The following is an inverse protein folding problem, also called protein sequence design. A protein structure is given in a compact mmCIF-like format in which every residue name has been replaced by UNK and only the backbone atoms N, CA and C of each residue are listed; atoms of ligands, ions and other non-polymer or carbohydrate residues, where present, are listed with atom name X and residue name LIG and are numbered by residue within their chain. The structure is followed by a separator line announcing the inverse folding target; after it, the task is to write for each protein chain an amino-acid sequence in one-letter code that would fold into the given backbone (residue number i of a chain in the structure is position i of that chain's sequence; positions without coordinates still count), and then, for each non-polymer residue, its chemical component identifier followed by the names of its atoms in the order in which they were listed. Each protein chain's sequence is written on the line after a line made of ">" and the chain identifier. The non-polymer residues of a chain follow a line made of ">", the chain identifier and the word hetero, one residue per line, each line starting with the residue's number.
data_IF_556690927184
#
_entry.id   IF_556690927184
#
_cell.length_a   1.000
_cell.length_b   1.000
_cell.length_c   1.000
_cell.angle_alpha   90.00
_cell.angle_beta   90.00
_cell.angle_gamma   90.00
#
_symmetry.space_group_name_H-M   'P 1'
#
loop_
_entity.id
_entity.type
_entity.pdbx_description
1 polymer ?
#
# COMPACT_ATOMS: atom_id res chain seq x y z
N UNK A 1 -26.39 -45.83 -39.60
CA UNK A 1 -27.27 -45.48 -40.21
C UNK A 1 -26.29 -45.70 -42.07
N UNK A 2 -26.45 -46.42 -42.87
CA UNK A 2 -26.94 -46.82 -43.60
C UNK A 2 -28.28 -45.49 -44.03
N UNK A 3 -27.94 -45.00 -45.63
CA UNK A 3 -28.01 -46.27 -47.17
C UNK A 3 -27.09 -45.53 -48.07
N UNK A 4 -26.46 -46.61 -48.39
CA UNK A 4 -26.88 -47.17 -49.36
C UNK A 4 -27.40 -46.54 -50.54
N UNK A 5 -27.46 -46.65 -51.92
CA UNK A 5 -26.65 -48.17 -52.71
C UNK A 5 -27.17 -47.57 -54.35
N UNK A 6 -25.72 -48.40 -55.22
CA UNK A 6 -26.36 -48.75 -56.42
C UNK A 6 -26.42 -48.23 -57.40
N UNK A 7 -26.25 -48.52 -58.51
CA UNK A 7 -25.18 -49.62 -59.51
C UNK A 7 -24.43 -49.52 -60.94
N UNK A 8 -23.30 -49.59 -60.86
CA UNK A 8 -23.01 -50.56 -61.46
C UNK A 8 -23.16 -50.87 -63.22
N UNK A 9 -22.28 -51.00 -63.80
CA UNK A 9 -21.63 -51.86 -65.07
C UNK A 9 -20.49 -51.93 -65.40
N UNK A 10 -19.87 -52.92 -65.02
CA UNK A 10 -18.72 -53.03 -65.98
C UNK A 10 -19.49 -53.52 -67.25
N UNK A 11 -18.71 -53.27 -68.66
CA UNK A 11 -17.98 -54.04 -69.32
C UNK A 11 -16.84 -53.43 -70.26
N UNK A 12 -15.77 -54.81 -70.30
CA UNK A 12 -14.45 -55.08 -71.11
C UNK A 12 -14.78 -54.96 -72.45
N UNK A 13 -13.50 -53.99 -73.56
CA UNK A 13 -13.77 -54.42 -75.10
C UNK A 13 -12.66 -54.02 -75.52
N UNK A 14 -11.70 -54.41 -75.51
CA UNK A 14 -10.62 -54.34 -76.51
C UNK A 14 -10.37 -54.71 -77.82
N UNK A 15 -10.04 -53.70 -78.90
CA UNK A 15 -9.19 -53.82 -80.05
C UNK A 15 -9.74 -52.95 -81.40
N UNK A 16 -8.77 -52.83 -82.09
CA UNK A 16 -8.99 -52.20 -83.13
C UNK A 16 -8.43 -50.64 -83.72
N UNK A 17 -7.06 -50.58 -83.88
CA UNK A 17 -6.33 -50.03 -84.86
C UNK A 17 -7.36 -49.56 -85.83
N UNK A 18 -7.34 -48.17 -86.34
CA UNK A 18 -7.44 -47.81 -88.21
C UNK A 18 -7.12 -47.01 -88.52
N UNK A 19 -6.12 -46.35 -88.74
CA UNK A 19 -5.72 -44.96 -89.40
C UNK A 19 -6.29 -44.85 -90.52
N UNK A 20 -6.21 -42.95 -90.75
CA UNK A 20 -6.50 -42.21 -91.93
C UNK A 20 -8.30 -42.17 -92.22
N UNK A 21 -8.76 -40.94 -92.52
CA UNK A 21 -8.21 -40.06 -93.64
C UNK A 21 -8.85 -38.54 -93.53
N UNK A 22 -8.63 -37.05 -93.63
CA UNK A 22 -8.70 -36.03 -94.33
C UNK A 22 -9.81 -35.71 -94.48
N UNK A 23 -11.00 -34.61 -94.51
CA UNK A 23 -10.63 -33.34 -94.89
C UNK A 23 -11.80 -32.57 -94.66
N UNK A 24 -11.05 -31.31 -94.07
CA UNK A 24 -12.11 -29.88 -94.72
C UNK A 24 -13.62 -29.51 -94.24
N UNK A 25 -13.83 -28.73 -93.22
CA UNK A 25 -15.15 -28.06 -93.08
C UNK A 25 -14.10 -27.08 -92.75
N UNK A 26 -14.31 -25.57 -93.19
CA UNK A 26 -14.01 -24.66 -93.24
C UNK A 26 -14.67 -23.92 -91.82
N UNK A 27 -13.25 -23.12 -91.25
CA UNK A 27 -13.20 -22.59 -89.85
C UNK A 27 -14.65 -22.02 -89.72
N UNK A 28 -15.79 -22.27 -88.58
CA UNK A 28 -16.28 -21.42 -87.88
C UNK A 28 -15.48 -20.64 -86.94
N UNK A 29 -14.73 -19.51 -87.19
CA UNK A 29 -14.33 -19.00 -86.38
C UNK A 29 -14.52 -18.23 -84.58
N UNK A 30 -14.66 -19.51 -83.82
CA UNK A 30 -14.61 -19.65 -82.71
C UNK A 30 -14.32 -17.75 -82.28
N UNK A 31 -15.21 -17.41 -81.65
CA UNK A 31 -14.29 -15.81 -80.48
C UNK A 31 -13.85 -16.33 -79.89
N UNK A 32 -12.30 -16.60 -79.98
CA UNK A 32 -11.21 -16.21 -78.87
C UNK A 32 -11.60 -15.29 -77.94
N UNK A 33 -12.76 -15.97 -76.89
CA UNK A 33 -13.22 -14.96 -75.73
C UNK A 33 -12.53 -15.26 -74.78
N UNK A 34 -10.77 -14.39 -75.17
CA UNK A 34 -9.90 -14.61 -74.04
C UNK A 34 -10.33 -13.95 -72.78
N UNK A 35 -10.79 -14.57 -72.03
CA UNK A 35 -11.43 -14.21 -70.52
C UNK A 35 -10.27 -13.83 -69.90
N UNK A 36 -10.08 -12.60 -69.33
CA UNK A 36 -8.48 -12.39 -69.31
C UNK A 36 -8.40 -12.94 -68.38
N UNK A 37 -7.37 -13.01 -67.66
CA UNK A 37 -6.64 -13.65 -66.89
C UNK A 37 -6.86 -12.82 -65.52
N UNK A 38 -7.41 -12.85 -64.11
CA UNK A 38 -8.09 -11.90 -63.45
C UNK A 38 -6.80 -12.14 -62.53
N UNK A 39 -5.73 -13.34 -62.72
CA UNK A 39 -4.35 -13.62 -61.85
C UNK A 39 -3.41 -12.21 -61.82
N UNK A 40 -3.00 -11.44 -62.78
CA UNK A 40 -2.25 -10.61 -62.81
C UNK A 40 -3.06 -8.85 -62.24
N UNK A 41 -4.31 -8.52 -62.40
CA UNK A 41 -5.34 -7.81 -61.72
C UNK A 41 -4.87 -8.09 -60.16
N UNK A 42 -5.63 -9.29 -59.72
CA UNK A 42 -5.77 -9.40 -58.68
C UNK A 42 -4.26 -9.59 -57.19
N UNK A 43 -3.66 -10.34 -58.34
CA UNK A 43 -1.65 -9.75 -57.70
C UNK A 43 -1.59 -8.54 -57.48
N UNK A 44 -2.21 -7.83 -58.45
CA UNK A 44 -1.49 -6.00 -58.56
C UNK A 44 -2.23 -5.23 -57.31
N UNK A 45 -3.86 -5.88 -57.22
CA UNK A 45 -4.52 -5.45 -56.23
C UNK A 45 -4.19 -6.03 -54.72
N UNK A 46 -3.44 -6.83 -54.83
CA UNK A 46 -3.62 -7.49 -53.17
C UNK A 46 -1.88 -6.28 -52.43
N UNK A 47 -1.19 -6.73 -53.72
CA UNK A 47 0.23 -5.60 -53.28
C UNK A 47 -0.24 -4.21 -53.11
N UNK A 48 -0.73 -4.00 -54.02
CA UNK A 48 -1.73 -2.66 -53.67
C UNK A 48 -2.35 -2.55 -51.97
N UNK A 49 -3.06 -3.20 -51.71
CA UNK A 49 -3.46 -3.77 -50.46
C UNK A 49 -2.65 -3.30 -49.29
N UNK A 50 -1.26 -4.24 -49.65
CA UNK A 50 -0.04 -4.59 -48.86
C UNK A 50 0.15 -3.56 -48.60
N UNK A 51 0.68 -2.64 -49.58
CA UNK A 51 1.18 -1.23 -49.05
C UNK A 51 0.20 -0.29 -48.55
N UNK A 52 -0.53 -0.25 -48.63
CA UNK A 52 -2.26 0.41 -47.80
C UNK A 52 -1.98 0.05 -46.32
N UNK A 53 -1.73 -1.06 -45.88
CA UNK A 53 -2.27 -1.98 -44.63
C UNK A 53 -0.42 -1.19 -44.17
N UNK A 54 0.58 -1.46 -44.92
CA UNK A 54 1.91 -0.92 -44.01
C UNK A 54 2.20 0.79 -44.11
N UNK A 55 1.33 0.94 -45.05
CA UNK A 55 1.45 2.59 -44.95
C UNK A 55 0.85 3.09 -43.70
N UNK A 56 -0.70 2.60 -43.32
CA UNK A 56 -1.21 2.64 -42.02
C UNK A 56 -0.53 2.32 -41.10
N UNK A 57 0.15 1.32 -40.91
CA UNK A 57 0.80 0.65 -39.56
C UNK A 57 2.04 1.50 -39.44
N UNK A 58 2.50 1.77 -40.70
CA UNK A 58 3.96 2.96 -40.40
C UNK A 58 3.52 4.29 -39.73
N UNK A 59 2.41 4.76 -40.22
CA UNK A 59 1.68 6.10 -39.41
C UNK A 59 1.61 6.04 -38.15
N UNK A 60 0.60 5.01 -37.63
CA UNK A 60 -0.01 4.86 -36.73
C UNK A 60 1.30 4.08 -35.42
N UNK A 61 2.17 3.75 -35.54
CA UNK A 61 3.40 3.58 -35.13
C UNK A 61 4.11 4.94 -35.04
N UNK A 62 4.29 5.58 -36.12
CA UNK A 62 5.10 6.89 -35.98
C UNK A 62 4.44 7.63 -34.96
N UNK A 63 2.88 8.00 -35.46
CA UNK A 63 1.54 8.39 -34.04
C UNK A 63 2.31 7.98 -32.36
N UNK A 64 2.29 6.72 -32.44
CA UNK A 64 2.23 6.85 -31.39
C UNK A 64 4.04 6.69 -30.79
N UNK A 65 4.68 6.61 -31.58
CA UNK A 65 6.27 7.10 -30.95
C UNK A 65 6.29 8.50 -30.75
N UNK A 66 5.82 9.52 -31.54
CA UNK A 66 5.69 11.15 -31.20
C UNK A 66 4.86 10.91 -29.74
N UNK A 67 3.58 10.35 -29.31
CA UNK A 67 2.95 10.78 -28.33
C UNK A 67 3.83 9.72 -27.51
N UNK A 68 4.16 8.76 -27.40
CA UNK A 68 4.99 8.26 -26.06
C UNK A 68 6.21 8.99 -25.96
N UNK A 69 6.92 9.79 -26.62
CA UNK A 69 8.23 10.62 -26.79
C UNK A 69 7.34 12.49 -26.28
N UNK A 70 6.24 12.46 -26.55
CA UNK A 70 6.01 13.73 -25.81
C UNK A 70 5.05 13.60 -24.83
N UNK A 71 5.10 12.51 -23.94
CA UNK A 71 4.48 12.02 -22.42
C UNK A 71 5.82 11.63 -22.13
N UNK A 72 7.25 11.31 -22.60
CA UNK A 72 8.17 11.12 -21.62
C UNK A 72 8.98 12.50 -21.75
N UNK A 73 8.55 13.14 -22.62
CA UNK A 73 9.17 15.02 -22.32
C UNK A 73 8.21 15.28 -21.02
N UNK A 74 6.81 15.11 -21.03
CA UNK A 74 6.09 16.07 -20.21
C UNK A 74 6.39 15.09 -19.06
N UNK A 75 6.51 13.78 -18.34
CA UNK A 75 7.38 13.17 -17.57
C UNK A 75 8.68 13.78 -16.78
N UNK A 76 9.60 13.71 -17.63
CA UNK A 76 11.13 14.50 -17.27
C UNK A 76 10.94 16.01 -17.11
N UNK A 77 10.33 16.82 -17.70
CA UNK A 77 9.82 18.33 -16.76
C UNK A 77 9.08 18.10 -15.55
N UNK A 78 8.03 17.41 -15.11
CA UNK A 78 7.30 17.02 -13.93
C UNK A 78 8.26 16.52 -12.68
N UNK A 79 9.69 15.48 -13.33
CA UNK A 79 10.42 15.25 -12.42
C UNK A 79 11.65 16.38 -12.16
N UNK A 80 11.93 17.33 -13.58
CA UNK A 80 12.61 18.18 -13.34
C UNK A 80 11.64 19.55 -12.40
N UNK A 81 10.68 19.67 -12.30
CA UNK A 81 10.62 20.90 -11.73
C UNK A 81 9.85 20.44 -10.49
N UNK A 82 10.28 19.31 -9.80
CA UNK A 82 9.54 18.54 -8.23
C UNK A 82 8.47 18.07 -8.21
N UNK A 83 7.14 17.79 -9.45
CA UNK A 83 6.11 17.75 -9.32
C UNK A 83 6.04 16.50 -9.43
N UNK A 84 6.93 15.36 -9.70
CA UNK A 84 6.71 13.98 -10.08
C UNK A 84 7.19 13.23 -8.77
N UNK A 85 6.29 13.57 -7.40
CA UNK A 85 6.82 13.07 -6.49
C UNK A 85 6.72 11.39 -6.34
N UNK A 86 7.36 10.64 -5.70
CA UNK A 86 7.29 9.42 -5.10
C UNK A 86 7.97 9.27 -4.11
N UNK A 87 7.89 7.95 -3.13
CA UNK A 87 8.58 7.47 -2.06
C UNK A 87 7.67 8.09 -0.75
N UNK A 88 8.79 8.18 0.61
CA UNK A 88 7.94 8.66 1.50
C UNK A 88 7.51 9.83 1.35
N UNK A 89 6.94 10.55 2.78
CA UNK A 89 6.36 11.61 2.85
C UNK A 89 6.27 12.53 4.32
N UNK A 90 6.98 11.43 5.08
CA UNK A 90 7.52 11.77 5.96
C UNK A 90 8.96 11.22 6.36
N UNK A 91 9.04 12.11 7.93
CA UNK A 91 11.18 11.86 8.23
C UNK A 91 11.17 10.77 8.79
N UNK A 92 10.30 9.50 9.61
CA UNK A 92 10.64 8.74 10.35
C UNK A 92 10.60 7.53 8.99
N UNK A 93 9.41 7.89 8.25
CA UNK A 93 10.10 6.55 6.83
C UNK A 93 11.41 6.84 6.37
N UNK A 94 11.61 8.00 5.86
CA UNK A 94 12.76 8.52 5.30
C UNK A 94 14.06 8.26 5.79
N UNK A 95 14.07 7.99 7.25
CA UNK A 95 15.12 7.68 8.06
C UNK A 95 15.25 6.35 8.21
N UNK A 96 13.76 5.16 7.68
CA UNK A 96 13.89 4.05 8.72
C UNK A 96 13.96 3.88 9.50
N UNK A 97 13.75 4.48 10.21
CA UNK A 97 12.72 4.38 11.70
C UNK A 97 11.23 4.15 11.91
N UNK A 98 10.58 4.18 11.13
CA UNK A 98 9.18 4.37 11.16
C UNK A 98 8.30 2.92 12.03
N UNK A 99 8.99 1.89 12.13
CA UNK A 99 8.63 0.55 12.44
C UNK A 99 9.10 0.47 13.83
N UNK A 100 10.54 1.23 14.09
CA UNK A 100 11.28 1.38 15.50
C UNK A 100 10.34 1.24 16.83
N UNK A 101 9.92 0.40 17.67
CA UNK A 101 9.18 0.41 18.83
C UNK A 101 10.27 2.09 20.15
N UNK A 102 11.11 1.60 20.16
CA UNK A 102 12.06 2.45 20.21
C UNK A 102 12.15 4.23 20.24
N UNK A 103 11.85 4.52 18.43
CA UNK A 103 11.44 5.30 18.05
C UNK A 103 9.83 5.80 18.32
N UNK A 104 9.14 5.34 18.33
CA UNK A 104 7.94 5.91 19.00
C UNK A 104 8.07 6.12 20.48
N UNK A 105 8.55 5.00 21.06
CA UNK A 105 8.26 5.38 22.75
C UNK A 105 8.94 6.84 22.84
N UNK A 106 10.39 7.26 22.48
CA UNK A 106 10.63 8.67 22.58
C UNK A 106 9.91 9.64 21.98
N UNK A 107 9.36 8.99 21.13
CA UNK A 107 8.01 10.17 20.45
C UNK A 107 7.20 10.43 21.50
N UNK A 108 6.60 9.43 22.33
CA UNK A 108 5.76 9.31 23.34
C UNK A 108 6.48 10.44 24.44
N UNK A 109 7.44 10.11 24.41
CA UNK A 109 7.89 10.96 26.41
C UNK A 109 8.24 12.46 25.55
N UNK A 110 8.32 12.67 24.51
CA UNK A 110 8.40 13.99 23.85
C UNK A 110 6.67 14.61 24.09
N UNK A 111 5.93 13.82 23.67
CA UNK A 111 4.54 14.06 23.71
C UNK A 111 3.77 13.81 25.00
N UNK A 112 3.99 13.27 25.95
CA UNK A 112 3.77 13.06 27.41
C UNK A 112 4.47 14.36 28.14
N UNK A 113 5.15 15.54 28.08
CA UNK A 113 5.79 15.78 28.55
C UNK A 113 4.91 17.39 28.89
N UNK A 114 4.74 17.86 29.30
CA UNK A 114 3.54 19.07 29.30
C UNK A 114 4.32 20.31 29.16
N UNK A 115 5.62 20.36 29.49
CA UNK A 115 7.12 21.17 29.15
C UNK A 115 7.81 21.00 28.14
N UNK A 116 7.61 20.11 26.94
CA UNK A 116 7.82 19.76 25.75
C UNK A 116 7.65 20.73 24.81
N UNK A 117 8.81 20.93 24.10
CA UNK A 117 8.21 21.87 23.11
C UNK A 117 7.63 21.42 21.75
N UNK A 118 6.24 20.74 22.17
CA UNK A 118 5.03 20.06 21.55
C UNK A 118 3.98 21.23 21.39
N UNK A 119 3.86 22.28 22.59
CA UNK A 119 2.72 22.76 22.63
C UNK A 119 1.27 22.48 23.75
N UNK A 120 1.55 20.73 23.40
CA UNK A 120 0.06 20.73 24.00
C UNK A 120 -0.20 20.44 25.28
N UNK A 121 0.79 21.30 26.41
CA UNK A 121 0.71 20.98 27.88
C UNK A 121 0.30 19.47 27.84
N UNK A 122 -0.56 19.40 29.01
CA UNK A 122 -1.07 18.19 29.57
C UNK A 122 -2.15 17.54 28.74
N UNK A 123 -2.63 18.27 27.71
CA UNK A 123 -3.96 17.73 26.97
C UNK A 123 -4.05 16.18 26.73
N UNK A 124 -2.52 15.62 26.00
CA UNK A 124 -2.30 14.45 25.09
C UNK A 124 -1.93 13.63 26.56
N UNK A 125 -1.21 13.57 27.93
CA UNK A 125 -1.23 12.68 28.74
C UNK A 125 -2.54 12.22 30.08
N UNK A 126 -3.32 13.29 29.39
CA UNK A 126 -4.59 13.12 30.46
C UNK A 126 -5.49 12.68 29.33
N UNK A 127 -5.44 12.31 28.08
CA UNK A 127 -6.29 11.24 27.04
C UNK A 127 -5.75 10.25 27.55
N UNK A 128 -4.71 9.73 27.69
CA UNK A 128 -4.15 8.22 28.29
C UNK A 128 -4.52 8.30 29.46
N UNK A 129 -4.80 8.93 30.63
CA UNK A 129 -5.05 8.80 32.09
C UNK A 129 -6.86 8.72 31.46
N UNK A 130 -7.25 9.21 30.71
CA UNK A 130 -8.97 8.93 30.75
C UNK A 130 -9.16 7.88 30.21
N UNK A 131 -8.25 7.27 29.36
CA UNK A 131 -8.22 5.98 28.47
C UNK A 131 -8.28 4.58 29.87
N UNK A 132 -7.15 4.98 30.47
CA UNK A 132 -7.01 4.10 31.61
C UNK A 132 -7.66 3.94 32.52
N UNK A 133 -8.40 5.02 32.94
CA UNK A 133 -9.29 5.29 33.74
C UNK A 133 -10.86 5.04 34.09
N UNK A 134 -10.98 5.15 32.43
CA UNK A 134 -12.56 5.48 31.98
C UNK A 134 -13.03 6.71 32.61
N UNK A 135 -12.43 7.89 33.15
CA UNK A 135 -13.11 8.85 33.74
C UNK A 135 -12.63 10.04 33.49
N UNK A 136 -13.18 11.30 32.86
CA UNK A 136 -12.73 12.69 32.74
C UNK A 136 -11.83 13.43 33.37
N UNK A 137 -10.27 13.65 33.13
CA UNK A 137 -9.34 14.45 34.38
C UNK A 137 -10.50 15.66 34.53
N UNK A 138 -10.51 15.87 35.49
CA UNK A 138 -11.26 17.40 36.14
C UNK A 138 -10.26 18.46 36.38
N UNK A 139 -9.39 18.16 36.37
CA UNK A 139 -8.08 19.66 36.81
C UNK A 139 -7.08 19.06 35.96
N UNK A 140 -5.83 19.64 35.37
CA UNK A 140 -4.53 19.79 34.84
C UNK A 140 -3.61 18.41 35.88
N UNK A 141 -3.79 17.48 34.97
CA UNK A 141 -2.27 16.94 35.38
C UNK A 141 -1.18 17.40 36.16
N UNK A 142 -0.58 16.94 37.25
CA UNK A 142 0.63 18.00 37.60
C UNK A 142 1.73 16.26 37.15
N UNK A 143 2.03 16.88 36.11
CA UNK A 143 3.29 15.40 35.65
C UNK A 143 5.33 16.01 36.96
N UNK A 144 5.69 15.11 36.96
CA UNK A 144 6.80 15.06 37.69
C UNK A 144 7.93 15.11 36.63
N UNK A 145 7.49 13.66 35.98
CA UNK A 145 8.73 13.50 35.27
C UNK A 145 8.40 12.19 33.84
N UNK A 146 8.61 11.85 32.77
CA UNK A 146 8.61 11.15 32.21
C UNK A 146 10.17 10.35 31.52
N UNK A 147 10.18 9.48 31.64
CA UNK A 147 11.47 8.77 30.93
C UNK A 147 10.86 7.56 30.18
N UNK A 148 11.72 8.03 29.18
CA UNK A 148 11.87 6.37 28.19
C UNK A 148 13.12 5.84 28.58
N UNK A 149 13.11 4.20 28.50
CA UNK A 149 13.84 3.20 29.43
C UNK A 149 14.23 3.74 30.63
N UNK A 150 13.12 2.44 31.66
CA UNK A 150 13.19 2.69 32.60
C UNK A 150 13.45 1.35 33.16
N UNK A 151 13.87 0.62 34.02
CA UNK A 151 14.67 -0.66 34.34
C UNK A 151 14.25 -0.67 35.96
N UNK A 152 14.08 -1.48 36.24
CA UNK A 152 13.91 -2.06 37.41
C UNK A 152 13.61 -3.37 37.59
N UNK A 153 14.34 -4.74 38.22
CA UNK A 153 14.85 -5.91 38.74
C UNK A 153 14.68 -6.52 37.70
N UNK A 154 15.73 -5.81 36.77
CA UNK A 154 16.14 -6.51 35.24
C UNK A 154 15.09 -6.55 34.39
N UNK A 155 14.05 -5.55 34.67
CA UNK A 155 12.83 -5.59 33.32
C UNK A 155 12.83 -4.23 33.11
N UNK A 156 13.28 -3.91 31.81
CA UNK A 156 12.44 -2.39 31.28
C UNK A 156 11.22 -2.23 30.73
N UNK A 157 10.88 -0.69 31.41
CA UNK A 157 9.79 -0.60 30.95
C UNK A 157 9.91 0.39 29.77
N UNK A 158 9.38 0.05 28.73
CA UNK A 158 9.26 1.49 27.57
C UNK A 158 9.39 2.83 27.56
N UNK A 159 8.44 3.07 28.58
CA UNK A 159 7.77 4.41 29.03
C UNK A 159 7.22 4.61 30.59
N UNK A 160 7.74 5.37 30.94
CA UNK A 160 6.93 5.68 32.25
C UNK A 160 6.89 6.72 32.61
N UNK A 161 5.62 7.71 33.22
CA UNK A 161 5.45 8.89 33.55
C UNK A 161 4.87 9.30 35.04
N UNK A 162 5.30 9.56 35.76
CA UNK A 162 5.35 9.62 37.47
C UNK A 162 4.32 11.08 37.30
N UNK A 163 3.33 11.24 37.83
CA UNK A 163 2.51 12.60 38.10
C UNK A 163 2.48 12.37 39.55
N UNK A 164 2.06 13.70 40.03
CA UNK A 164 1.56 13.50 41.83
C UNK A 164 1.18 13.02 42.18
N UNK A 165 -0.25 12.00 41.34
CA UNK A 165 -1.24 11.22 42.16
C UNK A 165 -1.56 9.78 41.14
N UNK A 166 -0.68 9.65 40.31
CA UNK A 166 -0.49 8.41 39.31
C UNK A 166 1.02 8.02 38.63
N UNK A 167 0.90 6.82 38.33
CA UNK A 167 2.40 6.41 37.80
C UNK A 167 1.58 5.66 36.49
N UNK A 168 1.89 6.31 35.19
CA UNK A 168 1.68 5.52 33.84
C UNK A 168 2.71 5.24 33.56
N UNK A 169 2.56 3.57 33.30
CA UNK A 169 3.72 2.46 32.68
C UNK A 169 3.25 2.04 31.45
N UNK A 170 3.59 1.99 30.05
CA UNK A 170 3.39 1.90 29.22
C UNK A 170 4.97 0.81 28.48
N UNK A 171 4.40 0.14 27.91
CA UNK A 171 5.05 -0.73 27.50
C UNK A 171 4.43 -1.15 25.65
N UNK A 172 5.25 -1.00 24.65
CA UNK A 172 5.05 -0.82 23.46
C UNK A 172 5.77 -2.05 22.49
N UNK A 173 5.03 -2.46 21.64
CA UNK A 173 5.09 -3.25 21.17
C UNK A 173 4.61 -3.18 19.34
N UNK A 174 5.68 -3.12 18.39
CA UNK A 174 5.50 -3.07 17.07
C UNK A 174 5.36 -3.97 16.23
N UNK A 175 6.56 -4.28 15.79
CA UNK A 175 7.23 -5.73 15.50
C UNK A 175 7.66 -6.98 16.39
N UNK A 176 8.11 -6.66 17.07
CA UNK A 176 8.54 -6.62 18.27
C UNK A 176 7.92 -7.90 18.96
N UNK A 177 7.84 -9.70 19.12
CA UNK A 177 7.53 -10.53 20.46
C UNK A 177 7.74 -9.85 21.79
N UNK A 178 6.86 -9.65 22.49
CA UNK A 178 7.00 -10.02 24.15
C UNK A 178 7.41 -11.07 24.50
N UNK A 179 8.83 -10.76 25.08
CA UNK A 179 9.99 -11.49 26.08
C UNK A 179 8.84 -11.96 26.99
N UNK A 180 9.43 -13.38 27.64
CA UNK A 180 8.96 -14.07 28.38
C UNK A 180 8.54 -13.27 29.59
N UNK A 181 7.31 -13.56 30.79
CA UNK A 181 6.87 -12.86 31.67
C UNK A 181 6.95 -11.23 31.55
N UNK A 182 7.09 -10.72 30.48
CA UNK A 182 7.16 -8.81 30.92
C UNK A 182 6.51 -8.35 30.97
N UNK A 183 5.08 -8.91 30.68
CA UNK A 183 4.10 -7.90 31.41
C UNK A 183 3.72 -8.31 33.17
N UNK A 184 3.79 -9.16 33.26
CA UNK A 184 3.87 -9.99 34.66
C UNK A 184 5.13 -9.30 35.44
N UNK A 185 6.16 -9.33 35.24
CA UNK A 185 6.93 -8.63 35.87
C UNK A 185 7.00 -7.03 35.80
N UNK A 186 6.71 -6.35 34.70
CA UNK A 186 6.74 -4.55 35.07
C UNK A 186 5.05 -4.54 35.54
N UNK A 187 4.27 -5.68 35.99
CA UNK A 187 3.20 -5.04 37.39
C UNK A 187 3.77 -5.76 38.09
N UNK A 188 4.48 -6.74 38.72
CA UNK A 188 5.04 -6.95 39.93
C UNK A 188 6.18 -5.43 39.94
N UNK A 189 7.24 -5.09 39.18
CA UNK A 189 7.89 -4.01 39.08
C UNK A 189 6.98 -2.67 40.23
N UNK A 190 5.91 -2.40 39.26
CA UNK A 190 5.01 -0.80 38.99
C UNK A 190 3.61 -0.96 40.06
N UNK A 191 3.34 -2.81 40.71
CA UNK A 191 2.11 -2.33 41.29
C UNK A 191 2.23 -1.30 42.29
N UNK A 192 2.93 -1.28 43.19
CA UNK A 192 2.93 -0.58 44.27
C UNK A 192 3.52 1.04 44.09
N UNK A 193 3.89 1.59 43.09
CA UNK A 193 3.82 2.95 42.72
C UNK A 193 2.28 3.85 42.77
N UNK A 194 1.95 5.22 43.15
CA UNK A 194 1.13 5.64 43.19
C UNK A 194 0.31 5.53 42.08
N UNK A 195 -1.18 5.15 42.85
CA UNK A 195 -2.02 4.63 41.28
C UNK A 195 -1.69 4.54 40.08
N UNK A 196 -0.88 3.02 40.11
CA UNK A 196 -0.11 2.59 38.80
C UNK A 196 -1.27 2.67 37.69
N UNK A 197 -1.40 3.12 36.62
CA UNK A 197 -1.93 3.04 35.30
C UNK A 197 -1.03 2.13 33.96
N UNK A 198 -1.64 0.67 33.50
CA UNK A 198 -0.70 -0.26 32.76
C UNK A 198 -1.40 -0.09 31.45
N UNK A 199 -0.65 0.76 30.41
CA UNK A 199 -0.89 0.52 29.00
C UNK A 199 0.45 -0.80 27.92
N UNK A 200 -1.09 -1.52 27.73
CA UNK A 200 0.23 -2.50 26.64
C UNK A 200 -0.30 -1.72 25.01
N UNK A 201 0.62 -0.96 24.34
CA UNK A 201 0.47 -0.37 23.04
C UNK A 201 1.10 -1.21 21.81
N UNK A 202 -0.03 -1.47 21.30
CA UNK A 202 0.50 -2.01 20.34
C UNK A 202 -0.17 -1.85 18.83
N UNK A 203 0.34 -2.05 17.47
CA UNK A 203 -0.28 -1.61 16.12
C UNK A 203 -2.65 -1.73 16.46
N UNK A 204 -2.88 -2.66 17.02
CA UNK A 204 -4.55 -3.14 16.65
C UNK A 204 -4.82 -3.15 18.52
N UNK A 205 -4.16 -2.89 18.79
CA UNK A 205 -4.97 -2.98 20.06
C UNK A 205 -4.98 -4.17 21.10
N UNK A 206 -4.19 -5.20 20.38
CA UNK A 206 -4.27 -6.43 21.14
C UNK A 206 -3.60 -6.54 22.63
N UNK A 207 -4.43 -7.68 23.59
CA UNK A 207 -4.27 -8.35 24.78
C UNK A 207 -2.50 -8.29 24.92
N UNK A 208 -1.83 -8.18 25.84
CA UNK A 208 -0.65 -8.50 26.67
C UNK A 208 -0.49 -10.18 26.46
N UNK A 209 0.29 -10.77 26.18
CA UNK A 209 0.12 -12.68 26.10
C UNK A 209 0.84 -13.02 27.57
N UNK A 210 1.75 -12.40 27.54
CA UNK A 210 2.40 -12.24 28.51
C UNK A 210 2.30 -11.74 30.03
N UNK A 211 0.79 -10.98 30.64
CA UNK A 211 0.36 -11.14 31.10
C UNK A 211 -0.64 -12.15 31.80
N UNK A 212 0.01 -12.96 32.44
CA UNK A 212 -0.41 -14.18 32.82
C UNK A 212 -1.39 -14.19 34.49
N UNK A 213 -1.07 -13.79 35.32
CA UNK A 213 -1.61 -13.68 36.59
C UNK A 213 -2.72 -12.77 36.22
N UNK A 214 -4.06 -13.10 36.99
CA UNK A 214 -4.84 -12.65 37.15
C UNK A 214 -4.83 -11.29 37.70
N UNK A 215 -3.74 -10.87 38.14
CA UNK A 215 -3.48 -9.66 38.51
C UNK A 215 -3.46 -8.30 37.55
N UNK A 216 -2.24 -8.85 36.90
CA UNK A 216 -1.57 -8.65 35.57
C UNK A 216 -2.95 -8.20 34.51
N UNK A 217 -3.28 -9.42 33.82
CA UNK A 217 -4.56 -9.40 33.10
C UNK A 217 -5.78 -8.12 33.15
N UNK A 218 -5.97 -8.09 34.81
CA UNK A 218 -6.84 -7.10 35.00
C UNK A 218 -6.11 -5.73 35.09
N UNK A 219 -5.25 -5.34 35.33
CA UNK A 219 -4.12 -4.10 35.33
C UNK A 219 -3.95 -3.35 34.01
N UNK A 220 -3.95 -4.33 33.00
CA UNK A 220 -2.96 -3.76 31.68
C UNK A 220 -4.28 -3.52 30.77
N UNK A 221 -4.25 -1.40 30.47
CA UNK A 221 -5.41 -1.48 29.47
C UNK A 221 -4.74 -1.47 28.11
N UNK A 222 -5.18 -2.37 27.19
CA UNK A 222 -4.89 -1.92 25.34
C UNK A 222 -5.26 -0.67 24.92
N UNK A 223 -4.07 -0.35 24.17
CA UNK A 223 -4.20 0.87 23.50
C UNK A 223 -3.64 0.79 21.70
N UNK A 224 -4.27 1.20 20.89
CA UNK A 224 -3.88 0.98 19.88
C UNK A 224 -3.16 1.82 19.10
N UNK A 225 -2.22 1.65 18.00
CA UNK A 225 -1.86 3.32 17.67
C UNK A 225 -3.16 4.03 17.03
N UNK A 226 -3.72 3.22 15.91
CA UNK A 226 -4.59 4.37 15.48
C UNK A 226 -5.66 5.33 16.98
N UNK A 227 -5.90 4.42 17.78
CA UNK A 227 -6.40 5.60 19.33
C UNK A 227 -5.15 6.56 19.47
N UNK A 228 -3.99 5.92 19.93
CA UNK A 228 -3.06 6.93 19.68
C UNK A 228 -3.38 8.39 18.97
N UNK A 229 -3.15 8.07 17.44
CA UNK A 229 -3.22 8.97 16.55
C UNK A 229 -4.57 9.90 16.61
N UNK A 230 -5.83 9.34 17.32
CA UNK A 230 -7.19 9.96 17.54
C UNK A 230 -6.80 10.95 19.00
N UNK A 231 -5.86 10.25 19.83
CA UNK A 231 -5.84 11.01 20.98
C UNK A 231 -4.78 12.36 20.68
N UNK A 232 -3.76 12.20 19.64
CA UNK A 232 -2.99 13.30 19.30
C UNK A 232 -3.54 14.33 18.43
N UNK A 233 -4.48 13.84 17.32
CA UNK A 233 -5.28 14.45 16.77
C UNK A 233 -6.12 15.49 17.55
N UNK A 234 -6.68 15.32 18.27
CA UNK A 234 -7.82 16.23 19.49
C UNK A 234 -6.81 17.08 20.36
N UNK A 235 -5.94 16.46 20.61
CA UNK A 235 -4.83 17.54 21.68
C UNK A 235 -4.39 18.43 20.76
N UNK A 236 -3.96 18.25 19.18
CA UNK A 236 -3.26 19.28 18.46
C UNK A 236 -4.43 20.14 18.36
N UNK A 237 -5.78 19.46 18.01
CA UNK A 237 -6.46 20.47 17.68
C UNK A 237 -6.95 21.30 19.06
N UNK A 238 -7.65 21.31 20.29
CA UNK A 238 -7.24 21.93 21.22
C UNK A 238 -6.21 22.82 21.35
N UNK A 239 -5.23 22.40 21.57
CA UNK A 239 -4.10 23.32 21.93
C UNK A 239 -3.66 24.18 20.77
N UNK A 240 -4.68 24.45 19.25
CA UNK A 240 -3.34 24.73 18.17
C UNK A 240 -3.02 26.23 18.12
N UNK A 241 -3.34 27.54 19.07
CA UNK A 241 -2.92 28.70 19.41
C UNK A 241 -1.26 28.51 19.91
N UNK A 242 -1.02 27.60 20.79
CA UNK A 242 0.09 27.74 21.77
C UNK A 242 0.90 26.35 20.60
N UNK A 243 0.47 25.48 20.44
CA UNK A 243 1.36 24.66 19.31
C UNK A 243 1.97 25.45 18.05
N UNK A 244 1.52 26.34 17.48
CA UNK A 244 1.51 26.93 16.25
C UNK A 244 2.79 28.14 16.93
N UNK A 245 2.80 28.50 18.04
CA UNK A 245 3.63 29.72 19.03
C UNK A 245 4.98 29.12 19.26
N UNK A 246 5.38 27.37 19.23
CA UNK A 246 5.94 26.49 19.86
C UNK A 246 6.53 25.73 18.43
N UNK A 247 6.24 26.34 17.13
CA UNK A 247 6.32 26.03 15.79
C UNK A 247 6.67 24.31 15.91
N UNK A 248 5.80 23.98 16.56
CA UNK A 248 5.87 22.37 17.02
C UNK A 248 4.75 21.88 15.87
N UNK A 249 3.94 22.24 15.44
CA UNK A 249 3.09 21.84 14.51
C UNK A 249 3.12 21.47 13.78
N UNK A 250 3.88 21.36 13.21
CA UNK A 250 4.84 21.25 11.88
C UNK A 250 5.21 19.44 12.11
N UNK A 251 5.66 19.39 13.42
CA UNK A 251 6.79 18.18 13.85
C UNK A 251 5.43 17.23 13.84
N UNK A 252 4.44 17.65 14.88
CA UNK A 252 3.14 16.59 15.59
C UNK A 252 2.27 16.12 14.07
N UNK A 253 2.36 17.16 13.42
CA UNK A 253 1.55 16.44 11.92
C UNK A 253 2.48 15.68 10.90
N UNK A 254 3.92 15.84 10.86
CA UNK A 254 4.47 15.03 10.74
C UNK A 254 4.67 13.46 11.00
N UNK A 255 4.72 13.44 12.63
CA UNK A 255 4.00 12.13 13.11
C UNK A 255 3.22 11.63 12.83
N UNK A 256 2.15 12.57 12.82
CA UNK A 256 0.56 11.89 12.62
C UNK A 256 0.63 11.46 11.27
N UNK A 257 1.31 11.94 9.86
CA UNK A 257 1.32 11.31 9.17
C UNK A 257 1.87 9.86 8.90
N UNK A 258 3.02 9.61 9.68
CA UNK A 258 3.91 8.49 10.31
C UNK A 258 2.71 7.68 10.87
N UNK A 259 1.97 8.05 11.47
CA UNK A 259 1.27 7.08 11.77
C UNK A 259 0.20 6.31 11.36
N UNK A 260 -0.44 7.29 10.64
CA UNK A 260 -1.24 7.32 9.63
C UNK A 260 -0.69 5.90 8.91
N UNK A 261 0.33 6.12 7.76
CA UNK A 261 0.66 4.93 7.02
C UNK A 261 1.31 4.40 7.46
N UNK A 262 1.68 4.11 8.44
CA UNK A 262 2.31 2.55 9.31
C UNK A 262 1.01 1.85 9.99
N UNK A 263 -0.17 2.40 10.73
CA UNK A 263 -1.04 1.84 11.80
C UNK A 263 -2.12 2.30 11.34
N UNK A 264 -2.84 2.90 10.58
CA UNK A 264 -3.92 3.44 9.69
C UNK A 264 -4.78 2.85 9.54
#
# INVERSE_FOLDING_TARGET
>A
MKSQRERRAQLSGRAGDVVAIVSDIPPIATPVNRVPSWKAPICAMEREWDEIAARRTRTLLAEWRAAMTEMRGRHDRLVSDGLWLTGPSDFLKIVGLARHENTHSRMLEWLLNPMGRHGLGCEFVERLVEHCTRKPVSAPLAVRKVKFSVWRNDREADLVVWGRNFTLVIENKVDASEQPSQCDDLYENFKNEKAPLFVFLTPSGRKPHTATTRCSQRAFNTLSWPEVRAMLEEALNKSQPAAEVAGATDVVNNYLRTLEEQFG
#
